data_IF_357358614034
#
_entry.id   IF_357358614034
#
_cell.length_a   1.000
_cell.length_b   1.000
_cell.length_c   1.000
_cell.angle_alpha   90.00
_cell.angle_beta   90.00
_cell.angle_gamma   90.00
#
_symmetry.space_group_name_H-M   'P 1'
#
loop_
_entity.id
_entity.type
_entity.pdbx_description
1 polymer ?
#
# COMPACT_ATOMS: atom_id res chain seq x y z
N UNK A 1 2.59 -48.73 -77.09
CA UNK A 1 2.54 -48.95 -75.94
C UNK A 1 1.53 -48.39 -76.13
N UNK A 2 0.64 -48.60 -75.43
CA UNK A 2 -1.30 -48.03 -75.70
C UNK A 2 -1.69 -47.17 -75.21
N UNK A 3 -2.06 -46.08 -75.69
CA UNK A 3 -2.49 -44.69 -74.83
C UNK A 3 -4.04 -45.02 -74.12
N UNK A 4 -4.22 -45.94 -73.99
CA UNK A 4 -5.53 -46.89 -73.16
C UNK A 4 -5.37 -46.97 -71.63
N UNK A 5 -4.14 -47.13 -71.30
CA UNK A 5 -3.44 -47.43 -69.85
C UNK A 5 -3.33 -46.24 -69.43
N UNK A 6 -3.06 -45.22 -70.00
CA UNK A 6 -2.38 -43.90 -68.83
C UNK A 6 -3.87 -43.03 -68.44
N UNK A 7 -5.51 -43.30 -68.95
CA UNK A 7 -6.25 -42.94 -68.18
C UNK A 7 -7.19 -43.58 -67.32
N UNK A 8 -6.86 -44.82 -66.98
CA UNK A 8 -7.30 -45.42 -65.81
C UNK A 8 -6.15 -44.46 -64.48
N UNK A 9 -5.32 -44.47 -64.60
CA UNK A 9 -4.08 -44.00 -63.43
C UNK A 9 -4.63 -42.51 -62.81
N UNK A 10 -5.27 -41.28 -64.22
CA UNK A 10 -5.63 -40.04 -63.11
C UNK A 10 -6.57 -40.22 -62.12
N UNK A 11 -7.68 -41.05 -62.20
CA UNK A 11 -8.37 -40.95 -61.21
C UNK A 11 -8.34 -41.58 -60.46
N UNK A 12 -7.28 -42.33 -60.18
CA UNK A 12 -7.02 -43.15 -58.64
C UNK A 12 -6.01 -42.37 -57.85
N UNK A 13 -5.20 -41.16 -58.40
CA UNK A 13 -4.14 -40.46 -58.09
C UNK A 13 -5.07 -39.11 -57.75
N UNK A 14 -6.39 -39.08 -58.05
CA UNK A 14 -7.14 -37.78 -58.18
C UNK A 14 -7.99 -38.23 -56.54
N UNK A 15 -8.44 -39.34 -56.25
CA UNK A 15 -8.90 -40.25 -54.80
C UNK A 15 -8.35 -40.03 -53.84
N UNK A 16 -7.09 -39.95 -53.73
CA UNK A 16 -5.95 -40.03 -52.77
C UNK A 16 -6.01 -38.62 -52.10
N UNK A 17 -5.83 -37.78 -53.09
CA UNK A 17 -5.65 -36.32 -52.75
C UNK A 17 -7.14 -35.69 -51.71
N UNK A 18 -8.02 -36.23 -50.86
CA UNK A 18 -9.00 -36.48 -50.50
C UNK A 18 -8.54 -35.99 -48.74
N UNK A 19 -7.33 -35.29 -48.66
CA UNK A 19 -6.82 -34.50 -47.48
C UNK A 19 -7.79 -35.02 -46.14
N UNK A 20 -6.64 -35.97 -45.87
CA UNK A 20 -7.49 -36.29 -44.11
C UNK A 20 -7.23 -35.24 -43.26
N UNK A 21 -8.02 -34.39 -43.14
CA UNK A 21 -8.62 -33.16 -42.09
C UNK A 21 -8.34 -33.27 -40.68
N UNK A 22 -6.85 -33.46 -40.47
CA UNK A 22 -6.52 -33.73 -39.16
C UNK A 22 -7.26 -33.09 -38.11
N UNK A 23 -8.15 -33.45 -36.98
CA UNK A 23 -8.64 -32.74 -35.71
C UNK A 23 -7.89 -31.53 -35.42
N UNK A 24 -8.09 -30.03 -34.61
CA UNK A 24 -7.17 -29.57 -34.24
C UNK A 24 -6.89 -29.78 -32.66
N UNK A 25 -5.69 -30.04 -32.25
CA UNK A 25 -5.58 -30.05 -31.07
C UNK A 25 -4.66 -28.89 -30.69
N UNK A 26 -5.56 -28.53 -29.29
CA UNK A 26 -4.97 -27.37 -28.96
C UNK A 26 -5.19 -27.83 -27.05
N UNK A 27 -3.43 -27.08 -26.53
CA UNK A 27 -3.36 -27.44 -25.52
C UNK A 27 -3.51 -26.26 -24.60
N UNK A 28 -3.67 -26.50 -23.16
CA UNK A 28 -4.75 -25.42 -22.45
C UNK A 28 -3.29 -25.12 -21.55
N UNK A 29 -2.96 -23.92 -21.59
CA UNK A 29 -1.82 -23.88 -20.17
C UNK A 29 -2.77 -23.82 -18.65
N UNK A 30 -1.53 -23.69 -17.89
CA UNK A 30 -1.96 -24.06 -16.08
C UNK A 30 -2.77 -22.90 -15.67
N UNK A 31 -2.18 -21.75 -16.72
CA UNK A 31 -2.56 -20.20 -16.45
C UNK A 31 -3.98 -20.29 -17.29
N UNK A 32 -4.34 -21.20 -17.66
CA UNK A 32 -5.66 -20.55 -18.84
C UNK A 32 -6.99 -21.62 -18.64
N UNK A 33 -8.01 -21.03 -18.35
CA UNK A 33 -9.10 -21.46 -18.34
C UNK A 33 -10.08 -21.64 -19.62
N UNK A 34 -10.48 -22.92 -20.08
CA UNK A 34 -10.73 -23.09 -21.84
C UNK A 34 -12.35 -23.28 -21.21
N UNK A 35 -13.32 -22.61 -22.22
CA UNK A 35 -14.96 -22.78 -22.75
C UNK A 35 -14.95 -23.47 -23.98
N UNK A 36 -15.60 -24.67 -24.11
CA UNK A 36 -15.80 -25.64 -25.32
C UNK A 36 -17.00 -24.81 -25.96
N UNK A 37 -17.16 -23.81 -26.88
CA UNK A 37 -18.33 -23.90 -27.11
C UNK A 37 -19.20 -24.59 -29.03
N UNK A 38 -20.18 -24.92 -28.75
CA UNK A 38 -20.55 -25.51 -30.19
C UNK A 38 -20.85 -24.44 -30.96
N UNK A 39 -20.15 -24.98 -32.30
CA UNK A 39 -20.69 -23.94 -33.15
C UNK A 39 -21.69 -24.48 -34.44
N UNK A 40 -22.21 -25.78 -34.15
CA UNK A 40 -23.47 -25.90 -34.51
C UNK A 40 -24.50 -26.15 -33.94
N UNK A 41 -25.79 -25.82 -34.12
CA UNK A 41 -27.11 -25.64 -33.45
C UNK A 41 -28.05 -25.63 -34.33
N UNK A 42 -29.12 -26.09 -33.86
CA UNK A 42 -30.38 -26.41 -34.15
C UNK A 42 -31.34 -25.13 -33.21
N UNK A 43 -31.48 -23.92 -34.42
CA UNK A 43 -31.96 -22.88 -34.56
C UNK A 43 -33.48 -22.80 -33.80
N UNK A 44 -34.33 -23.80 -33.53
CA UNK A 44 -35.26 -24.07 -32.47
C UNK A 44 -35.39 -24.89 -31.19
N UNK A 45 -33.89 -25.08 -31.02
CA UNK A 45 -33.54 -25.45 -29.28
C UNK A 45 -32.70 -24.48 -28.99
N UNK A 46 -32.17 -23.16 -29.60
CA UNK A 46 -31.00 -22.50 -29.14
C UNK A 46 -31.58 -21.94 -27.86
N UNK A 47 -30.62 -22.40 -26.74
CA UNK A 47 -30.69 -21.76 -25.68
C UNK A 47 -30.18 -20.35 -25.19
N UNK A 48 -30.27 -19.55 -24.70
CA UNK A 48 -29.97 -18.21 -24.02
C UNK A 48 -28.05 -18.81 -24.26
N UNK A 49 -28.02 -18.08 -25.87
CA UNK A 49 -25.95 -18.03 -25.90
C UNK A 49 -25.44 -17.31 -25.17
N UNK A 50 -24.31 -17.78 -24.57
CA UNK A 50 -23.73 -17.09 -23.76
C UNK A 50 -23.91 -16.57 -22.63
N UNK A 51 -24.64 -17.43 -21.93
CA UNK A 51 -25.43 -17.24 -20.25
C UNK A 51 -23.93 -17.43 -19.24
N UNK A 52 -24.15 -17.04 -18.24
CA UNK A 52 -22.97 -17.64 -17.32
C UNK A 52 -23.15 -19.12 -17.17
N UNK A 53 -24.70 -19.26 -16.86
CA UNK A 53 -24.28 -20.98 -17.35
C UNK A 53 -23.81 -21.57 -17.98
N UNK A 54 -24.51 -21.09 -18.94
CA UNK A 54 -24.00 -22.07 -20.41
C UNK A 54 -22.68 -22.19 -20.77
N UNK A 55 -21.74 -20.64 -19.67
CA UNK A 55 -20.19 -20.48 -20.00
C UNK A 55 -19.59 -21.98 -18.93
N UNK A 56 -20.47 -21.67 -17.83
CA UNK A 56 -19.89 -22.94 -16.52
C UNK A 56 -20.37 -24.41 -17.02
N UNK A 57 -21.40 -24.65 -17.88
CA UNK A 57 -21.38 -25.79 -18.31
C UNK A 57 -20.19 -26.44 -18.87
N UNK A 58 -19.83 -25.33 -20.00
CA UNK A 58 -18.97 -25.87 -21.03
C UNK A 58 -17.45 -25.82 -21.14
N UNK A 59 -17.07 -25.02 -18.99
CA UNK A 59 -15.79 -25.47 -19.08
C UNK A 59 -15.01 -26.90 -19.29
N UNK A 60 -14.13 -26.45 -19.56
CA UNK A 60 -13.36 -27.68 -20.20
C UNK A 60 -12.30 -28.21 -18.93
N UNK A 61 -12.16 -29.29 -18.33
CA UNK A 61 -11.79 -29.96 -17.52
C UNK A 61 -9.97 -30.76 -17.77
N UNK A 62 -9.82 -30.61 -18.97
CA UNK A 62 -8.38 -31.28 -19.53
C UNK A 62 -7.81 -30.22 -20.09
N UNK A 63 -6.63 -31.01 -19.43
CA UNK A 63 -5.28 -30.32 -20.49
C UNK A 63 -5.00 -29.53 -22.11
N UNK A 64 -5.85 -30.95 -22.72
CA UNK A 64 -5.94 -31.14 -24.07
C UNK A 64 -7.07 -30.99 -24.85
N UNK A 65 -7.82 -30.64 -25.20
CA UNK A 65 -8.82 -30.75 -26.38
C UNK A 65 -8.76 -30.90 -28.14
N UNK A 66 -9.20 -31.83 -28.26
CA UNK A 66 -9.47 -32.28 -29.78
C UNK A 66 -10.35 -31.92 -30.39
N UNK A 67 -10.68 -30.55 -31.01
CA UNK A 67 -11.81 -30.22 -31.92
C UNK A 67 -12.40 -30.77 -33.40
N UNK A 68 -12.86 -31.76 -33.49
CA UNK A 68 -13.25 -32.27 -34.81
C UNK A 68 -13.41 -31.42 -35.93
N UNK A 69 -13.65 -31.62 -37.41
CA UNK A 69 -14.51 -31.36 -38.40
C UNK A 69 -15.52 -31.83 -38.76
N UNK A 70 -17.06 -30.99 -38.82
CA UNK A 70 -17.81 -31.12 -39.31
C UNK A 70 -17.68 -30.90 -40.73
N UNK A 71 -18.87 -31.50 -41.93
CA UNK A 71 -19.07 -31.00 -43.02
C UNK A 71 -20.45 -30.34 -43.09
N UNK A 72 -20.59 -29.34 -43.61
CA UNK A 72 -21.47 -28.02 -43.36
C UNK A 72 -21.59 -28.18 -45.04
N UNK A 73 -22.79 -28.31 -45.94
CA UNK A 73 -22.98 -27.99 -46.89
C UNK A 73 -23.38 -26.24 -47.50
N UNK A 74 -22.54 -26.16 -48.68
CA UNK A 74 -22.22 -24.78 -49.00
C UNK A 74 -22.08 -25.07 -50.81
N UNK A 75 -22.74 -24.19 -51.47
CA UNK A 75 -22.14 -23.95 -52.80
C UNK A 75 -22.05 -25.61 -53.65
N UNK A 76 -22.89 -26.19 -53.46
CA UNK A 76 -22.49 -27.68 -54.50
C UNK A 76 -21.18 -28.62 -53.64
N UNK A 77 -20.97 -27.90 -53.06
CA UNK A 77 -19.62 -28.72 -51.90
C UNK A 77 -19.76 -28.71 -50.83
N UNK A 78 -19.19 -29.77 -49.92
CA UNK A 78 -19.05 -29.70 -48.59
C UNK A 78 -17.89 -29.46 -47.79
N UNK A 79 -18.35 -28.07 -47.32
CA UNK A 79 -16.85 -27.30 -46.41
C UNK A 79 -16.96 -27.91 -45.05
N UNK A 80 -15.43 -28.44 -45.06
CA UNK A 80 -15.26 -28.70 -43.93
C UNK A 80 -14.83 -27.78 -42.97
N UNK A 81 -15.74 -27.05 -41.45
CA UNK A 81 -15.62 -26.43 -40.69
C UNK A 81 -15.62 -27.32 -39.08
N UNK A 82 -14.88 -26.35 -38.15
CA UNK A 82 -14.69 -26.50 -36.74
C UNK A 82 -16.28 -26.92 -36.02
N UNK A 83 -16.21 -27.97 -35.34
CA UNK A 83 -17.44 -28.49 -34.68
C UNK A 83 -17.53 -27.54 -33.43
N UNK A 84 -16.75 -27.20 -33.21
CA UNK A 84 -16.77 -26.21 -31.52
C UNK A 84 -15.30 -25.20 -31.84
N UNK A 85 -15.65 -23.99 -31.18
CA UNK A 85 -14.94 -22.86 -31.01
C UNK A 85 -14.10 -22.90 -29.57
N UNK A 86 -13.18 -23.22 -29.03
CA UNK A 86 -12.38 -22.88 -27.69
C UNK A 86 -11.83 -22.00 -27.34
N UNK A 87 -12.75 -21.41 -26.13
CA UNK A 87 -12.00 -19.73 -26.25
C UNK A 87 -11.31 -19.84 -24.38
N UNK A 88 -10.18 -19.26 -24.44
CA UNK A 88 -9.44 -19.41 -23.02
C UNK A 88 -9.47 -17.92 -22.64
N UNK A 89 -9.58 -18.11 -21.06
CA UNK A 89 -9.42 -17.07 -20.39
C UNK A 89 -8.04 -17.15 -19.47
N UNK A 90 -6.79 -16.18 -19.88
CA UNK A 90 -5.49 -15.99 -19.54
C UNK A 90 -6.47 -15.47 -17.59
N UNK A 91 -5.93 -16.29 -16.39
CA UNK A 91 -6.09 -15.86 -15.31
C UNK A 91 -4.68 -15.51 -14.71
N UNK A 92 -3.45 -15.23 -15.23
CA UNK A 92 -2.65 -14.73 -14.98
C UNK A 92 -2.92 -13.44 -14.06
N UNK A 93 -2.19 -13.18 -12.43
CA UNK A 93 -2.70 -11.66 -12.06
C UNK A 93 -1.73 -10.61 -12.68
N UNK A 94 -2.58 -9.67 -12.96
CA UNK A 94 -2.37 -8.04 -13.38
C UNK A 94 -1.87 -7.00 -12.42
N UNK A 95 -0.99 -6.74 -12.76
CA UNK A 95 -0.63 -5.48 -11.49
C UNK A 95 -0.31 -4.35 -12.62
N UNK A 96 -0.80 -3.33 -12.26
CA UNK A 96 -1.00 -2.08 -13.17
C UNK A 96 -0.54 -0.43 -12.03
N UNK A 97 0.54 0.05 -12.21
CA UNK A 97 1.02 0.88 -11.15
C UNK A 97 0.78 2.19 -12.54
N UNK A 98 -0.50 3.40 -11.90
CA UNK A 98 -0.77 4.41 -12.31
C UNK A 98 -0.18 5.67 -11.88
N UNK A 99 1.15 5.93 -12.26
CA UNK A 99 1.81 6.81 -11.28
C UNK A 99 2.25 8.09 -11.89
N UNK A 100 2.73 8.82 -11.83
CA UNK A 100 3.21 9.99 -12.92
C UNK A 100 4.51 10.05 -13.09
N UNK A 101 5.04 9.42 -12.59
CA UNK A 101 6.82 8.93 -13.08
C UNK A 101 7.07 8.41 -14.14
N UNK A 102 7.51 8.47 -14.76
CA UNK A 102 7.32 8.11 -16.36
C UNK A 102 8.87 6.65 -15.87
N UNK A 103 9.50 6.82 -14.86
CA UNK A 103 10.16 5.79 -14.46
C UNK A 103 9.74 4.79 -13.63
N UNK A 104 8.72 4.84 -13.31
CA UNK A 104 8.14 4.02 -12.20
C UNK A 104 6.72 3.72 -12.48
N UNK A 105 6.43 2.92 -13.03
CA UNK A 105 5.13 2.37 -13.18
C UNK A 105 4.68 1.60 -14.44
N UNK A 106 3.96 1.25 -14.42
CA UNK A 106 3.35 0.36 -16.21
C UNK A 106 3.61 0.71 -17.23
N UNK A 107 3.62 1.96 -17.34
CA UNK A 107 3.77 3.10 -18.73
C UNK A 107 4.33 3.72 -18.78
N UNK A 108 5.19 4.33 -19.74
CA UNK A 108 6.11 5.21 -20.06
C UNK A 108 5.53 7.07 -19.73
N UNK A 109 4.24 6.54 -20.07
CA UNK A 109 2.96 8.01 -19.88
C UNK A 109 2.91 8.68 -18.28
N UNK A 110 2.70 9.71 -17.98
CA UNK A 110 1.76 9.83 -16.75
C UNK A 110 0.40 9.18 -16.52
N UNK A 111 0.08 8.70 -15.97
CA UNK A 111 -0.91 8.16 -15.53
C UNK A 111 -1.60 8.22 -14.31
N UNK A 112 -1.23 8.98 -13.53
CA UNK A 112 -1.55 8.77 -12.23
C UNK A 112 -2.93 9.73 -12.14
N UNK A 113 -3.98 9.68 -11.23
CA UNK A 113 -5.28 9.57 -11.38
C UNK A 113 -5.41 11.43 -10.27
N UNK A 114 -6.00 12.35 -11.38
CA UNK A 114 -6.45 13.26 -11.31
C UNK A 114 -7.36 13.80 -10.41
N UNK A 115 -7.35 14.34 -9.27
CA UNK A 115 -8.77 14.19 -8.22
C UNK A 115 -8.76 15.67 -7.82
N UNK A 116 -10.10 16.54 -7.32
CA UNK A 116 -9.78 17.71 -6.73
C UNK A 116 -10.59 17.60 -5.56
N UNK A 117 -9.68 18.18 -4.39
CA UNK A 117 -10.33 18.21 -2.92
C UNK A 117 -11.74 19.09 -2.72
N UNK A 118 -12.64 19.33 -1.90
CA UNK A 118 -13.76 20.14 -1.50
C UNK A 118 -13.29 21.45 -2.04
N UNK A 119 -12.10 22.12 -1.84
CA UNK A 119 -11.75 23.37 -2.05
C UNK A 119 -11.34 23.83 -3.66
N UNK A 120 -11.55 22.68 -4.30
CA UNK A 120 -11.74 22.87 -5.37
C UNK A 120 -9.41 23.04 -5.83
N UNK A 121 -8.98 22.95 -4.91
CA UNK A 121 -7.96 22.00 -5.37
C UNK A 121 -7.23 21.10 -6.31
N UNK A 122 -6.69 20.88 -7.70
CA UNK A 122 -6.37 19.95 -7.59
C UNK A 122 -5.29 19.54 -7.87
N UNK A 123 -4.89 17.72 -7.44
CA UNK A 123 -3.95 17.08 -7.08
C UNK A 123 -3.90 15.83 -8.15
N UNK A 124 -2.69 15.16 -7.88
CA UNK A 124 -2.72 13.91 -8.74
C UNK A 124 -1.94 12.84 -7.09
N UNK A 125 -2.82 11.49 -7.76
CA UNK A 125 -2.22 10.37 -6.81
C UNK A 125 -1.98 9.47 -7.64
N UNK A 126 -0.77 8.66 -7.12
CA UNK A 126 -0.14 7.57 -7.60
C UNK A 126 -1.14 6.50 -7.24
N UNK A 127 -1.35 5.14 -7.87
CA UNK A 127 -2.33 3.94 -7.68
C UNK A 127 -1.89 2.56 -8.23
N UNK A 128 -1.59 1.37 -6.94
CA UNK A 128 -1.20 0.70 -8.21
C UNK A 128 -2.35 -0.84 -7.51
N UNK A 129 -2.25 -1.44 -8.79
CA UNK A 129 -3.84 -2.50 -8.96
C UNK A 129 -2.92 -3.94 -8.70
N UNK A 130 -3.35 -4.91 -8.11
CA UNK A 130 -3.45 -6.27 -8.94
C UNK A 130 -4.67 -6.64 -8.81
N UNK A 131 -4.73 -7.34 -9.87
CA UNK A 131 -6.13 -8.02 -9.98
C UNK A 131 -5.63 -9.41 -10.65
N UNK A 132 -6.59 -10.40 -10.36
CA UNK A 132 -6.84 -11.81 -10.76
C UNK A 132 -8.10 -12.39 -11.41
N UNK A 133 -8.09 -13.33 -11.93
CA UNK A 133 -9.10 -14.26 -12.55
C UNK A 133 -9.15 -15.52 -11.90
N UNK A 134 -10.44 -15.72 -10.48
CA UNK A 134 -10.27 -16.91 -10.28
C UNK A 134 -10.70 -17.88 -11.17
N UNK A 135 -10.33 -19.31 -11.02
CA UNK A 135 -10.58 -19.93 -12.14
C UNK A 135 -12.26 -20.54 -12.03
N UNK A 136 -13.27 -20.70 -10.59
CA UNK A 136 -14.50 -20.31 -10.28
C UNK A 136 -15.40 -19.53 -11.03
N UNK A 137 -14.46 -18.18 -11.03
CA UNK A 137 -15.21 -17.07 -11.84
C UNK A 137 -14.90 -16.48 -13.10
N UNK A 138 -14.48 -17.27 -14.03
CA UNK A 138 -13.64 -17.98 -15.32
C UNK A 138 -14.74 -17.38 -16.29
N UNK A 139 -15.79 -18.20 -16.10
CA UNK A 139 -17.05 -18.17 -16.81
C UNK A 139 -17.82 -16.68 -16.70
N UNK A 140 -18.02 -16.02 -15.21
CA UNK A 140 -18.18 -14.92 -15.33
C UNK A 140 -17.86 -13.45 -15.68
N UNK A 141 -16.70 -13.85 -15.93
CA UNK A 141 -15.71 -12.76 -16.36
C UNK A 141 -15.45 -12.87 -17.72
N UNK A 142 -15.73 -14.06 -18.68
CA UNK A 142 -15.92 -14.62 -20.34
C UNK A 142 -17.44 -13.19 -20.05
N UNK A 143 -18.42 -13.83 -19.46
CA UNK A 143 -20.06 -13.43 -19.71
C UNK A 143 -19.63 -11.89 -19.75
N UNK A 144 -18.89 -11.05 -18.94
CA UNK A 144 -19.22 -10.09 -18.81
C UNK A 144 -18.05 -9.11 -20.02
N UNK A 145 -17.08 -9.62 -20.37
CA UNK A 145 -15.81 -8.58 -21.01
C UNK A 145 -15.45 -9.77 -22.17
N UNK A 146 -16.08 -10.93 -22.99
CA UNK A 146 -16.66 -11.38 -24.02
C UNK A 146 -14.57 -12.03 -24.04
N UNK A 147 -13.65 -12.20 -23.18
CA UNK A 147 -12.56 -12.53 -23.79
C UNK A 147 -11.73 -11.61 -23.37
N UNK A 148 -11.98 -10.30 -23.55
CA UNK A 148 -10.83 -9.34 -23.48
C UNK A 148 -9.96 -9.62 -22.26
N UNK A 149 -8.64 -9.29 -22.76
CA UNK A 149 -7.78 -9.54 -21.57
C UNK A 149 -7.97 -8.36 -20.31
N UNK A 150 -7.21 -8.94 -19.32
CA UNK A 150 -7.72 -8.47 -18.22
C UNK A 150 -6.56 -7.06 -17.63
N UNK A 151 -5.63 -6.82 -18.57
CA UNK A 151 -4.86 -6.17 -18.70
C UNK A 151 -5.42 -4.99 -19.21
N UNK A 152 -6.55 -5.24 -20.15
CA UNK A 152 -6.96 -3.73 -21.10
C UNK A 152 -8.25 -3.20 -20.01
N UNK A 153 -9.16 -4.51 -19.20
CA UNK A 153 -9.91 -4.05 -18.09
C UNK A 153 -9.73 -3.32 -17.21
N UNK A 154 -8.28 -3.42 -16.81
CA UNK A 154 -7.72 -2.83 -15.52
C UNK A 154 -7.59 -1.44 -15.88
N UNK A 155 -6.72 -1.15 -17.18
CA UNK A 155 -6.54 0.05 -17.83
C UNK A 155 -7.57 1.29 -18.31
N UNK A 156 -8.98 0.33 -18.83
CA UNK A 156 -10.29 1.02 -18.95
C UNK A 156 -11.61 0.67 -17.71
N UNK A 157 -12.01 -0.20 -17.29
CA UNK A 157 -13.04 0.19 -16.46
C UNK A 157 -12.89 -0.21 -15.10
N UNK A 158 -11.88 -0.38 -14.80
CA UNK A 158 -11.09 -0.74 -13.24
C UNK A 158 -10.65 0.72 -12.53
N UNK A 159 -9.44 1.23 -13.73
CA UNK A 159 -9.13 2.74 -13.40
C UNK A 159 -10.20 3.54 -13.66
N UNK A 160 -11.41 3.62 -14.86
CA UNK A 160 -12.04 4.50 -14.59
C UNK A 160 -12.98 4.23 -13.52
N UNK A 161 -13.56 3.48 -12.53
CA UNK A 161 -14.07 3.04 -11.52
C UNK A 161 -13.56 3.27 -10.27
N UNK A 162 -12.18 3.46 -10.31
CA UNK A 162 -11.33 3.80 -9.38
C UNK A 162 -11.36 5.44 -9.05
N UNK A 163 -10.73 5.95 -10.47
CA UNK A 163 -11.44 7.29 -10.66
C UNK A 163 -12.45 7.99 -9.89
N UNK A 164 -13.33 7.70 -10.43
CA UNK A 164 -14.62 8.25 -9.96
C UNK A 164 -14.90 7.69 -8.59
N UNK A 165 -14.87 6.79 -8.27
CA UNK A 165 -14.54 6.52 -6.49
C UNK A 165 -13.38 7.63 -5.57
N UNK A 166 -12.36 8.00 -5.61
CA UNK A 166 -11.51 8.47 -5.77
C UNK A 166 -11.57 10.14 -5.75
N UNK A 167 -12.42 10.50 -6.42
CA UNK A 167 -12.54 11.87 -7.08
C UNK A 167 -14.17 11.83 -6.00
N UNK A 168 -14.87 11.31 -5.92
CA UNK A 168 -15.89 11.13 -4.66
C UNK A 168 -15.42 11.39 -3.58
N UNK A 169 -14.70 10.59 -2.80
CA UNK A 169 -13.90 10.89 -1.42
C UNK A 169 -13.24 12.20 -0.92
N UNK A 170 -12.20 12.17 -2.34
CA UNK A 170 -11.44 13.67 -2.26
C UNK A 170 -12.61 14.47 -2.29
N UNK A 171 -13.26 14.91 -3.37
CA UNK A 171 -14.07 15.83 -3.12
C UNK A 171 -14.85 15.95 -1.98
N UNK A 172 -15.57 15.28 -1.10
CA UNK A 172 -16.09 15.35 -0.09
C UNK A 172 -15.07 16.01 0.76
N UNK A 173 -13.82 16.10 1.08
CA UNK A 173 -12.91 16.45 1.73
C UNK A 173 -12.11 17.78 1.83
N UNK A 174 -11.55 18.49 2.53
CA UNK A 174 -10.66 19.53 2.84
C UNK A 174 -9.23 19.11 2.59
N UNK A 175 -8.30 19.73 1.66
CA UNK A 175 -7.11 19.32 1.67
C UNK A 175 -6.42 18.45 2.72
N UNK A 176 -6.36 19.24 4.02
CA UNK A 176 -6.14 18.89 5.28
C UNK A 176 -6.11 17.28 5.53
N UNK A 177 -7.85 17.01 5.71
CA UNK A 177 -8.61 16.23 5.84
C UNK A 177 -7.90 15.17 4.92
N UNK A 178 -8.32 15.25 3.84
CA UNK A 178 -7.86 14.21 2.65
C UNK A 178 -6.12 13.61 2.81
N UNK A 179 -5.72 14.75 3.25
CA UNK A 179 -3.92 14.16 3.79
C UNK A 179 -3.87 12.90 4.56
N UNK A 180 -4.46 13.17 5.79
CA UNK A 180 -4.18 12.66 7.22
C UNK A 180 -5.23 11.66 6.88
N UNK A 181 -6.57 11.47 6.09
CA UNK A 181 -7.38 9.83 6.10
C UNK A 181 -7.21 9.49 4.49
N UNK A 182 -5.91 9.85 4.15
CA UNK A 182 -5.56 9.17 2.78
C UNK A 182 -5.52 7.93 2.49
N UNK A 183 -4.72 7.27 4.09
CA UNK A 183 -4.85 5.53 3.83
C UNK A 183 -6.47 5.26 4.13
N UNK A 184 -7.68 5.18 4.49
CA UNK A 184 -8.91 5.07 5.05
C UNK A 184 -9.20 5.72 3.93
N UNK A 185 -9.09 6.69 3.13
CA UNK A 185 -9.95 6.91 2.01
C UNK A 185 -9.61 5.65 1.00
N UNK A 186 -8.68 5.00 0.46
CA UNK A 186 -7.86 4.16 -0.61
C UNK A 186 -8.56 2.65 0.30
N UNK A 187 -8.46 2.49 1.61
CA UNK A 187 -9.17 0.89 1.71
C UNK A 187 -10.72 1.25 1.37
N UNK A 188 -11.16 2.32 1.86
CA UNK A 188 -12.59 2.63 1.30
C UNK A 188 -12.92 2.08 -0.07
N UNK A 189 -12.22 2.75 -1.09
CA UNK A 189 -11.89 2.80 -2.35
C UNK A 189 -11.80 1.14 -3.08
N UNK A 190 -10.76 0.33 -2.14
CA UNK A 190 -10.50 -1.09 -2.41
C UNK A 190 -11.37 -1.85 -2.23
N UNK A 191 -12.39 -1.67 -1.20
CA UNK A 191 -13.50 -2.70 -0.61
C UNK A 191 -14.20 -2.38 -1.83
N UNK A 192 -15.28 -1.02 -2.22
CA UNK A 192 -16.01 -0.55 -3.61
C UNK A 192 -15.59 -1.21 -4.64
N UNK A 193 -14.24 -0.89 -5.10
CA UNK A 193 -14.01 -1.69 -6.52
C UNK A 193 -13.95 -3.11 -6.59
N UNK A 194 -13.55 -3.82 -5.41
CA UNK A 194 -13.85 -5.23 -4.85
C UNK A 194 -14.86 -6.08 -4.78
N UNK A 195 -15.83 -4.90 -4.40
CA UNK A 195 -17.40 -5.09 -4.27
C UNK A 195 -17.74 -5.23 -6.05
N UNK A 196 -17.32 -4.35 -6.59
CA UNK A 196 -17.97 -4.49 -7.71
C UNK A 196 -17.60 -5.02 -8.94
N UNK A 197 -16.29 -5.23 -9.21
CA UNK A 197 -15.64 -6.62 -9.75
C UNK A 197 -15.85 -7.76 -9.55
N UNK A 198 -15.92 -7.94 -8.23
CA UNK A 198 -16.15 -9.19 -8.30
C UNK A 198 -17.57 -10.55 -8.66
N UNK A 199 -18.71 -9.49 -8.94
CA UNK A 199 -19.56 -9.60 -9.41
C UNK A 199 -19.70 -10.02 -10.91
N UNK A 200 -18.64 -9.63 -11.36
CA UNK A 200 -17.96 -9.67 -12.67
C UNK A 200 -17.24 -11.01 -13.02
N UNK A 201 -16.57 -11.63 -12.20
CA UNK A 201 -15.70 -12.28 -12.25
C UNK A 201 -14.19 -12.40 -12.18
N UNK A 202 -13.94 -10.69 -11.75
CA UNK A 202 -12.22 -10.21 -11.15
C UNK A 202 -12.59 -10.19 -10.02
N UNK A 203 -11.42 -10.74 -9.09
CA UNK A 203 -10.99 -10.38 -8.03
C UNK A 203 -9.95 -9.78 -7.98
N UNK A 204 -9.95 -8.43 -6.85
CA UNK A 204 -8.80 -7.23 -6.66
C UNK A 204 -8.45 -7.32 -5.72
N UNK A 205 -6.68 -8.43 -6.12
CA UNK A 205 -6.08 -8.44 -4.56
C UNK A 205 -5.38 -7.85 -3.87
N UNK A 206 -5.51 -6.63 -4.49
CA UNK A 206 -4.40 -5.49 -3.97
C UNK A 206 -5.20 -3.61 -4.68
N UNK A 207 -5.22 -2.55 -3.78
CA UNK A 207 -5.30 -1.42 -4.34
C UNK A 207 -5.09 -0.56 -3.72
N UNK A 208 -3.99 0.35 -3.65
CA UNK A 208 -3.66 1.19 -2.77
C UNK A 208 -2.79 2.21 -3.17
N UNK A 209 -1.99 3.20 -2.51
CA UNK A 209 -1.82 4.48 -3.55
C UNK A 209 -0.14 3.60 -3.34
N UNK A 210 0.71 4.06 -4.62
CA UNK A 210 1.77 3.85 -4.71
C UNK A 210 3.38 5.59 -4.60
N UNK A 211 2.37 6.64 -4.90
CA UNK A 211 2.99 7.98 -4.77
C UNK A 211 2.25 8.61 -4.11
N UNK A 212 2.75 9.71 -3.35
CA UNK A 212 2.26 10.96 -2.50
C UNK A 212 1.15 11.65 -3.64
N UNK A 213 0.65 12.75 -2.93
CA UNK A 213 -0.12 13.75 -3.25
C UNK A 213 0.39 14.67 -4.34
N UNK A 214 0.45 14.60 -5.69
CA UNK A 214 1.37 15.89 -6.25
C UNK A 214 0.01 17.03 -7.12
N UNK A 215 0.67 18.00 -5.85
CA UNK A 215 -0.29 19.61 -6.93
C UNK A 215 0.12 19.60 -7.60
N UNK A 216 -0.79 20.43 -9.20
CA UNK A 216 -0.71 21.02 -10.29
C UNK A 216 0.06 22.29 -9.75
N UNK A 217 -0.25 22.90 -9.13
CA UNK A 217 0.30 24.44 -8.63
C UNK A 217 1.79 24.03 -7.40
N UNK A 218 2.64 24.09 -7.50
CA UNK A 218 3.80 24.31 -6.58
C UNK A 218 3.69 25.41 -5.55
N UNK A 219 2.82 25.83 -5.73
CA UNK A 219 2.71 27.49 -4.59
C UNK A 219 2.08 26.51 -3.39
N UNK A 220 1.39 25.92 -3.76
CA UNK A 220 0.38 24.73 -2.47
C UNK A 220 1.32 23.54 -1.69
N UNK A 221 2.14 23.15 -2.46
CA UNK A 221 3.29 22.46 -1.96
C UNK A 221 4.13 23.15 -1.16
N UNK A 222 4.46 24.66 -1.27
CA UNK A 222 5.27 25.42 -0.36
C UNK A 222 4.41 26.00 0.80
N UNK A 223 3.06 26.05 0.83
CA UNK A 223 2.43 26.18 1.47
C UNK A 223 2.08 25.61 2.77
N UNK A 224 2.28 24.07 2.01
CA UNK A 224 2.26 22.84 3.44
C UNK A 224 3.46 22.80 3.96
N UNK A 225 4.61 23.30 3.30
CA UNK A 225 5.33 22.90 3.59
C UNK A 225 5.83 23.88 5.02
N UNK A 226 5.75 25.20 4.74
CA UNK A 226 6.03 26.53 5.99
C UNK A 226 4.81 26.28 6.63
N UNK A 227 3.69 25.52 6.85
CA UNK A 227 2.72 25.50 7.81
C UNK A 227 3.22 24.24 8.86
N UNK A 228 3.87 23.26 8.10
CA UNK A 228 4.40 22.50 8.63
C UNK A 228 6.16 22.80 9.54
N UNK A 229 6.27 23.71 9.43
CA UNK A 229 7.98 23.91 9.43
C UNK A 229 7.40 24.84 10.71
N UNK A 230 6.41 25.65 10.20
CA UNK A 230 5.46 26.62 11.82
C UNK A 230 5.17 25.69 13.28
N UNK A 231 4.25 24.94 12.77
CA UNK A 231 4.01 23.68 13.56
C UNK A 231 4.78 23.16 14.12
N UNK A 232 6.01 22.78 13.46
CA UNK A 232 6.85 22.03 14.75
C UNK A 232 8.17 22.93 15.22
N UNK A 233 7.74 24.25 14.91
CA UNK A 233 8.87 25.06 15.76
C UNK A 233 7.88 25.85 16.57
N UNK A 234 6.70 25.50 17.01
CA UNK A 234 5.48 25.31 18.21
C UNK A 234 6.09 24.28 19.16
N UNK A 235 6.08 23.08 18.27
CA UNK A 235 6.19 22.22 18.81
C UNK A 235 7.47 22.01 19.97
N UNK A 236 8.34 21.95 18.98
CA UNK A 236 9.96 22.60 19.70
C UNK A 236 9.71 23.80 20.75
N UNK A 237 9.89 24.76 20.68
CA UNK A 237 9.13 25.69 21.85
C UNK A 237 8.57 25.10 23.11
N UNK A 238 7.71 24.83 22.53
CA UNK A 238 7.09 24.23 23.90
C UNK A 238 7.76 23.11 24.68
N UNK A 239 8.26 22.11 23.84
CA UNK A 239 9.51 21.19 24.23
C UNK A 239 9.99 21.54 24.80
N UNK A 240 11.05 22.77 24.65
CA UNK A 240 11.81 23.74 25.90
C UNK A 240 11.53 24.19 26.89
N UNK A 241 10.11 24.67 26.64
CA UNK A 241 9.48 25.06 28.00
C UNK A 241 9.02 24.44 29.01
N UNK A 242 8.75 23.34 28.52
CA UNK A 242 8.85 22.30 29.63
C UNK A 242 9.83 21.26 30.06
N UNK A 243 11.07 21.56 29.38
CA UNK A 243 12.54 20.61 29.33
C UNK A 243 12.52 22.16 30.09
N UNK A 244 12.94 23.50 30.36
CA UNK A 244 13.26 24.58 31.31
C UNK A 244 12.44 24.71 32.56
N UNK A 245 11.05 24.37 32.54
CA UNK A 245 10.46 24.22 33.75
C UNK A 245 10.95 23.35 34.51
N UNK A 246 11.33 21.84 33.91
CA UNK A 246 11.77 20.82 34.60
C UNK A 246 13.10 21.20 35.45
N UNK A 247 14.06 21.85 34.53
CA UNK A 247 15.46 22.11 35.27
C UNK A 247 15.27 23.03 36.20
N UNK A 248 14.08 24.23 36.44
CA UNK A 248 14.24 25.01 37.43
C UNK A 248 13.84 24.88 38.40
N UNK A 249 12.52 23.37 38.45
CA UNK A 249 12.09 23.13 40.05
C UNK A 249 13.38 21.63 40.31
N UNK A 250 13.84 21.19 39.45
CA UNK A 250 15.22 20.39 39.96
C UNK A 250 16.45 21.47 40.74
N UNK A 251 16.71 22.69 40.16
CA UNK A 251 17.76 23.54 40.94
C UNK A 251 17.09 24.50 41.72
N UNK A 252 15.37 24.16 41.94
CA UNK A 252 14.73 24.67 43.29
C UNK A 252 14.71 23.05 44.56
N UNK A 253 15.05 22.22 43.76
CA UNK A 253 14.87 21.04 44.67
C UNK A 253 16.38 20.97 45.42
N UNK A 254 17.15 21.17 44.45
CA UNK A 254 18.79 20.93 44.69
C UNK A 254 19.56 22.39 45.76
N UNK A 255 18.89 23.62 45.66
CA UNK A 255 18.80 24.71 46.23
C UNK A 255 18.68 24.41 47.61
N UNK A 256 17.14 23.14 47.91
CA UNK A 256 16.44 23.12 49.39
C UNK A 256 17.06 22.40 50.06
N UNK A 257 17.95 21.53 49.21
CA UNK A 257 18.78 19.91 49.70
C UNK A 257 20.30 20.20 50.08
N UNK A 258 20.61 21.88 49.70
CA UNK A 258 21.78 22.35 49.97
C UNK A 258 21.37 23.10 51.15
N UNK A 259 20.87 23.94 51.28
CA UNK A 259 20.24 24.33 52.81
C UNK A 259 20.02 23.36 53.80
N UNK A 260 18.70 22.52 53.43
CA UNK A 260 19.02 21.37 54.93
C UNK A 260 20.76 20.40 55.03
N UNK A 261 21.37 20.81 53.72
CA UNK A 261 22.43 20.15 54.66
C UNK A 261 23.55 21.00 55.41
N UNK A 262 23.32 22.37 55.02
CA UNK A 262 23.86 23.29 55.88
C UNK A 262 23.79 23.55 56.81
N UNK A 263 22.39 23.29 57.48
CA UNK A 263 21.71 23.55 58.84
C UNK A 263 21.98 22.37 59.61
N UNK A 264 21.70 21.36 58.97
CA UNK A 264 22.83 20.13 59.70
C UNK A 264 24.14 20.01 59.91
N UNK A 265 25.02 20.46 59.07
CA UNK A 265 26.41 20.22 59.30
C UNK A 265 26.41 21.85 60.42
N UNK A 266 25.80 22.98 60.52
CA UNK A 266 25.69 24.09 61.66
C UNK A 266 25.01 22.96 63.04
N UNK A 267 24.25 22.47 63.45
CA UNK A 267 23.95 21.48 64.46
C UNK A 267 24.73 20.51 64.73
N UNK A 268 25.52 19.47 63.74
CA UNK A 268 26.70 19.05 64.01
C UNK A 268 27.74 19.93 64.96
N UNK A 269 28.22 21.19 64.27
CA UNK A 269 29.22 21.48 64.82
C UNK A 269 28.82 22.45 66.29
N UNK A 270 27.34 22.33 66.74
CA UNK A 270 27.03 23.07 67.49
C UNK A 270 26.71 21.85 68.68
N UNK A 271 26.57 20.71 68.36
CA UNK A 271 27.18 19.84 69.08
C UNK A 271 28.35 19.12 69.59
N UNK A 272 29.48 19.29 68.69
CA UNK A 272 30.81 19.63 68.76
C UNK A 272 30.97 20.24 69.99
N UNK A 273 31.03 21.70 69.73
CA UNK A 273 31.07 22.57 70.36
C UNK A 273 30.74 22.45 72.02
N UNK A 274 29.35 22.10 71.86
CA UNK A 274 29.17 21.77 73.41
C UNK A 274 29.60 20.64 74.29
N UNK A 275 29.85 19.36 73.25
CA UNK A 275 30.59 17.89 73.72
C UNK A 275 32.14 18.53 74.21
N UNK A 276 32.74 19.44 73.03
CA UNK A 276 33.89 19.93 73.93
C UNK A 276 33.93 20.80 75.08
N UNK A 277 32.77 21.89 75.13
CA UNK A 277 33.07 22.49 76.50
C UNK A 277 32.20 21.45 77.67
N UNK A 278 31.78 20.43 77.65
CA UNK A 278 31.43 19.23 78.80
C UNK A 278 32.80 18.63 79.04
N UNK A 279 33.50 18.25 77.78
CA UNK A 279 34.67 17.88 78.25
C UNK A 279 35.95 18.59 78.78
N UNK A 280 35.68 20.15 78.16
CA UNK A 280 36.49 20.92 79.01
C UNK A 280 36.55 20.99 80.91
N UNK A 281 35.05 21.16 80.69
CA UNK A 281 34.55 21.04 82.13
C UNK A 281 34.89 19.63 83.08
N UNK A 282 34.89 18.84 82.60
CA UNK A 282 34.75 17.51 82.75
C UNK A 282 36.70 17.21 83.52
N UNK A 283 37.68 17.78 82.43
CA UNK A 283 38.81 17.40 82.33
C UNK A 283 39.29 18.73 83.56
N UNK A 284 38.90 19.81 84.28
CA UNK A 284 39.06 20.89 84.86
C UNK A 284 39.62 20.51 86.44
N UNK A 285 40.89 20.22 86.87
CA UNK A 285 41.11 20.15 87.75
C UNK A 285 41.51 20.82 88.93
N UNK A 286 40.16 21.89 88.57
CA UNK A 286 40.04 23.16 89.75
C UNK A 286 41.05 23.86 90.18
N UNK A 287 41.91 24.09 89.39
CA UNK A 287 43.15 25.29 89.42
C UNK A 287 43.18 26.20 88.06
N UNK A 288 43.00 27.54 88.38
CA UNK A 288 43.67 28.26 86.86
C UNK A 288 44.19 28.09 86.55
N UNK A 289 44.41 28.01 84.91
CA UNK A 289 45.91 28.00 84.28
C UNK A 289 47.14 29.23 84.50
N UNK A 290 47.89 29.35 84.84
CA UNK A 290 48.86 30.15 85.28
C UNK A 290 49.32 30.82 83.82
N UNK A 291 49.29 30.82 83.10
CA UNK A 291 49.07 31.53 81.86
C UNK A 291 47.69 31.62 80.82
N UNK A 292 47.34 32.82 81.33
CA UNK A 292 45.81 33.65 80.84
C UNK A 292 46.53 34.11 79.50
N UNK A 293 46.18 33.65 78.13
CA UNK A 293 46.68 34.51 77.26
C UNK A 293 46.34 35.54 76.92
N UNK A 294 46.52 36.90 76.77
CA UNK A 294 45.67 37.06 76.58
C UNK A 294 44.62 37.39 75.15
N UNK A 295 42.97 37.41 75.32
CA UNK A 295 42.16 37.83 74.48
C UNK A 295 42.54 38.85 73.50
N UNK A 296 43.08 38.84 72.34
CA UNK A 296 43.58 39.13 71.56
C UNK A 296 45.27 39.26 70.55
N UNK A 297 45.43 37.57 70.82
CA UNK A 297 46.38 36.96 69.90
C UNK A 297 45.67 36.57 68.65
N UNK A 298 45.22 36.89 67.53
CA UNK A 298 44.58 36.83 66.35
C UNK A 298 45.06 35.42 65.75
N UNK A 299 44.62 34.29 66.62
CA UNK A 299 44.72 32.93 65.94
C UNK A 299 43.29 32.49 65.75
N UNK A 300 42.35 33.88 65.14
CA UNK A 300 41.14 33.77 64.11
C UNK A 300 41.82 33.47 62.96
N UNK A 301 42.02 31.92 62.27
CA UNK A 301 42.43 31.78 61.46
C UNK A 301 41.12 32.70 59.98
N UNK A 302 42.06 32.93 59.45
CA UNK A 302 41.46 34.13 58.28
C UNK A 302 40.68 32.84 57.13
N UNK A 303 39.44 32.78 57.32
CA UNK A 303 38.39 32.05 56.22
C UNK A 303 37.70 33.75 55.90
N UNK A 304 38.13 34.35 55.81
CA UNK A 304 37.41 35.69 55.54
C UNK A 304 38.65 36.04 54.25
N UNK A 305 38.94 35.57 52.90
CA UNK A 305 38.71 36.33 52.01
C UNK A 305 38.65 34.64 51.09
N UNK A 306 37.69 33.89 51.05
CA UNK A 306 37.36 33.28 49.74
C UNK A 306 35.77 33.05 49.21
N UNK A 307 34.98 34.99 49.43
CA UNK A 307 33.80 34.86 48.71
C UNK A 307 33.58 36.12 48.11
N UNK A 308 34.59 36.63 46.73
CA UNK A 308 34.88 37.07 46.12
C UNK A 308 35.68 36.73 45.32
N UNK A 309 35.28 36.31 44.00
CA UNK A 309 35.14 36.20 42.62
C UNK A 309 34.00 35.26 41.61
#
# INVERSE_FOLDING_TARGET
MNKKSLYCLIPLVAVCLSACTRPEVIEIKPNETAFLIQMDGNSKTQKAFMSEEYLADNKVASKRVVIPYVGVPGGGFTQKVLAAKLITVDRTPVTREWTRSEKTGTSSSNQAISVESRESIDFTVGVVLTASIPEQTAAKFLYHYAGTPLSVIADTNIRGFVQAALSREFGGRDLDAARKEKAAIFIKVYEETRAAFSVKGIAIDNLGYSEGMSYADPSIQRAINANFEAAMAVQKAEQKVKEAYQLRLAAEEFAKAKDASVARIELDIRQLQAQAQIESVRKWDGRLPANIVPQGSGLLFGLDKAVAK
#
